data_IF_942819518650
#
_entry.id   IF_942819518650
#
_cell.length_a   1.000
_cell.length_b   1.000
_cell.length_c   1.000
_cell.angle_alpha   90.00
_cell.angle_beta   90.00
_cell.angle_gamma   90.00
#
_symmetry.space_group_name_H-M   'P 1'
#
loop_
_entity.id
_entity.type
_entity.pdbx_description
1 polymer ?
#
# COMPACT_ATOMS: atom_id res chain seq x y z
N UNK A 1 -28.81 -22.46 34.82
CA UNK A 1 -27.28 -22.34 34.41
C UNK A 1 -26.62 -22.34 33.59
N UNK A 2 -26.55 -23.82 32.45
CA UNK A 2 -25.59 -24.11 31.80
C UNK A 2 -25.82 -23.64 30.15
N UNK A 3 -27.44 -23.61 29.84
CA UNK A 3 -27.69 -22.45 28.97
C UNK A 3 -26.80 -20.84 28.61
N UNK A 4 -26.98 -20.16 29.85
CA UNK A 4 -26.71 -19.28 29.90
C UNK A 4 -25.44 -18.82 30.15
N UNK A 5 -24.36 -19.82 30.55
CA UNK A 5 -22.90 -19.80 29.97
C UNK A 5 -22.17 -20.14 28.72
N UNK A 6 -23.35 -21.12 28.17
CA UNK A 6 -23.24 -21.12 26.46
C UNK A 6 -23.47 -19.50 25.74
N UNK A 7 -24.84 -19.07 25.93
CA UNK A 7 -24.67 -17.51 25.54
C UNK A 7 -24.06 -16.67 25.90
N UNK A 8 -23.14 -16.85 26.81
CA UNK A 8 -22.15 -15.93 27.21
C UNK A 8 -20.92 -15.94 26.74
N UNK A 9 -20.44 -17.44 26.73
CA UNK A 9 -19.62 -17.66 25.48
C UNK A 9 -19.47 -17.67 24.07
N UNK A 10 -21.05 -17.67 23.41
CA UNK A 10 -21.09 -16.97 22.18
C UNK A 10 -20.92 -15.40 22.02
N UNK A 11 -21.79 -14.53 22.69
CA UNK A 11 -21.37 -13.49 22.15
C UNK A 11 -19.77 -13.00 23.14
N UNK A 12 -19.10 -14.00 23.92
CA UNK A 12 -17.86 -13.64 23.54
C UNK A 12 -16.54 -14.05 22.16
N UNK A 13 -16.75 -15.02 21.83
CA UNK A 13 -16.50 -15.26 20.67
C UNK A 13 -16.66 -14.85 19.38
N UNK A 14 -18.04 -13.81 19.44
CA UNK A 14 -17.91 -13.23 18.65
C UNK A 14 -17.54 -11.85 18.86
N UNK A 15 -17.44 -11.19 19.93
CA UNK A 15 -16.66 -10.10 20.28
C UNK A 15 -14.88 -10.55 19.71
N UNK A 16 -14.92 -11.35 20.08
CA UNK A 16 -13.31 -11.73 19.32
C UNK A 16 -12.52 -11.79 18.25
N UNK A 17 -14.20 -12.33 17.27
CA UNK A 17 -14.06 -12.85 15.69
C UNK A 17 -13.99 -10.93 15.34
N UNK A 18 -14.93 -10.21 15.88
CA UNK A 18 -15.23 -8.74 15.44
C UNK A 18 -13.83 -8.00 15.87
N UNK A 19 -12.82 -8.25 16.76
CA UNK A 19 -11.20 -7.76 16.93
C UNK A 19 -10.36 -8.40 15.80
N UNK A 20 -10.81 -9.70 15.38
CA UNK A 20 -9.89 -10.28 14.46
C UNK A 20 -9.99 -10.16 13.16
N UNK A 21 -11.19 -9.25 13.05
CA UNK A 21 -11.07 -8.66 11.49
C UNK A 21 -10.90 -7.28 11.13
N UNK A 22 -11.06 -6.55 12.41
CA UNK A 22 -9.91 -5.04 12.37
C UNK A 22 -8.58 -5.21 12.13
N UNK A 23 -7.90 -6.23 12.58
CA UNK A 23 -6.78 -6.82 12.55
C UNK A 23 -5.61 -7.12 11.13
N UNK A 24 -7.09 -7.57 10.51
CA UNK A 24 -6.62 -7.66 9.07
C UNK A 24 -6.67 -6.76 8.23
N UNK A 25 -7.08 -5.40 8.21
CA UNK A 25 -7.43 -4.82 7.56
C UNK A 25 -6.20 -3.61 7.27
N UNK A 26 -5.06 -3.97 8.37
CA UNK A 26 -4.03 -2.82 8.13
C UNK A 26 -3.31 -3.14 6.76
N UNK A 27 -3.11 -1.85 6.51
CA UNK A 27 -2.57 -1.50 4.91
C UNK A 27 -1.25 -2.45 5.44
N UNK A 28 -0.96 -3.38 4.38
CA UNK A 28 0.26 -4.42 3.89
C UNK A 28 1.31 -3.72 3.57
N UNK A 29 2.57 -3.33 4.55
CA UNK A 29 3.63 -2.45 3.92
C UNK A 29 3.78 -2.49 2.49
N UNK A 30 3.96 -1.67 1.35
CA UNK A 30 4.06 -1.70 -0.05
C UNK A 30 5.35 -2.81 -0.72
N UNK A 31 4.94 -3.57 -1.23
CA UNK A 31 5.43 -5.07 -1.53
C UNK A 31 6.71 -4.31 -2.39
N UNK A 32 7.92 -4.23 -2.33
CA UNK A 32 9.38 -3.83 -2.99
C UNK A 32 9.48 -4.74 -4.24
N UNK A 33 8.97 -5.70 -4.44
CA UNK A 33 9.19 -6.33 -5.58
C UNK A 33 8.03 -6.12 -5.72
N UNK A 34 8.41 -5.92 -7.69
CA UNK A 34 8.00 -4.92 -8.65
C UNK A 34 8.00 -6.35 -9.91
N UNK A 35 6.48 -6.97 -10.43
CA UNK A 35 6.78 -8.00 -11.58
C UNK A 35 6.36 -7.31 -12.84
N UNK A 36 6.80 -7.64 -13.87
CA UNK A 36 6.27 -7.07 -15.16
C UNK A 36 4.64 -7.40 -15.46
N UNK A 37 3.97 -5.90 -15.89
CA UNK A 37 2.51 -6.08 -15.88
C UNK A 37 1.72 -5.82 -14.46
N UNK A 38 2.31 -5.54 -13.38
CA UNK A 38 2.10 -4.76 -12.02
C UNK A 38 1.31 -3.32 -12.64
N UNK A 39 0.45 -2.68 -12.14
CA UNK A 39 0.23 -1.40 -12.07
C UNK A 39 1.52 -0.42 -11.49
N UNK A 40 2.05 0.04 -11.89
CA UNK A 40 3.55 1.43 -11.53
C UNK A 40 2.63 2.00 -9.96
N UNK A 41 3.66 2.13 -9.32
CA UNK A 41 3.02 2.53 -7.88
C UNK A 41 3.41 4.36 -8.35
N UNK A 42 2.15 5.21 -7.44
CA UNK A 42 2.29 6.06 -7.78
C UNK A 42 3.29 7.14 -7.47
N UNK A 43 4.04 8.11 -7.74
CA UNK A 43 5.47 8.58 -7.65
C UNK A 43 5.27 10.19 -8.09
N UNK A 44 5.41 11.11 -6.71
CA UNK A 44 5.15 12.54 -6.69
C UNK A 44 6.43 12.95 -6.41
N UNK A 45 6.91 13.66 -6.85
CA UNK A 45 8.22 14.39 -7.32
C UNK A 45 8.32 15.90 -7.25
N UNK A 46 9.05 16.51 -6.94
CA UNK A 46 9.46 17.94 -7.16
C UNK A 46 10.54 17.67 -8.52
N UNK A 47 10.21 18.68 -9.85
CA UNK A 47 11.60 18.32 -10.96
C UNK A 47 12.39 19.31 -10.37
N UNK A 48 13.47 19.97 -10.90
CA UNK A 48 14.85 20.80 -11.20
C UNK A 48 14.30 22.22 -11.13
N UNK A 49 12.65 22.99 -11.54
CA UNK A 49 12.37 23.83 -11.25
C UNK A 49 11.42 24.26 -9.98
N UNK A 50 11.48 23.04 -9.32
CA UNK A 50 10.36 22.94 -8.30
C UNK A 50 8.84 22.85 -8.97
N UNK A 51 8.82 22.40 -9.97
CA UNK A 51 6.82 21.99 -10.63
C UNK A 51 6.85 20.37 -9.98
N UNK A 52 5.81 20.24 -9.30
CA UNK A 52 5.15 19.07 -8.68
C UNK A 52 4.62 18.00 -10.36
N UNK A 53 5.42 17.36 -10.16
CA UNK A 53 5.16 16.20 -11.08
C UNK A 53 4.72 14.50 -10.71
N UNK A 54 3.74 14.00 -11.15
CA UNK A 54 3.33 12.78 -10.71
C UNK A 54 3.15 11.75 -11.89
N UNK A 55 3.48 10.01 -11.82
CA UNK A 55 4.08 9.58 -12.75
C UNK A 55 2.62 9.53 -13.49
N UNK A 56 1.14 9.31 -12.78
CA UNK A 56 0.18 9.49 -13.22
C UNK A 56 -0.35 10.25 -14.46
N UNK A 57 0.35 11.09 -14.56
CA UNK A 57 -0.14 12.22 -15.60
C UNK A 57 0.01 11.94 -17.16
N UNK A 58 1.49 10.88 -16.85
CA UNK A 58 1.99 10.41 -18.60
C UNK A 58 1.25 9.00 -18.42
N UNK A 59 0.02 9.00 -18.10
CA UNK A 59 -0.37 7.56 -18.04
C UNK A 59 -0.99 7.60 -19.32
N UNK A 60 -1.11 6.68 -19.98
CA UNK A 60 -1.84 6.47 -21.52
C UNK A 60 -1.41 7.59 -21.95
N UNK A 61 -0.64 8.85 -22.17
CA UNK A 61 0.07 9.53 -22.89
C UNK A 61 1.09 9.30 -23.65
N UNK A 62 2.24 9.05 -22.65
CA UNK A 62 3.55 8.68 -23.21
C UNK A 62 4.22 7.13 -22.47
N UNK A 63 5.54 6.37 -22.95
CA UNK A 63 5.67 5.85 -22.70
C UNK A 63 7.18 6.53 -21.64
N UNK A 64 7.17 5.53 -20.62
CA UNK A 64 7.91 6.30 -19.29
C UNK A 64 8.85 5.36 -18.77
N UNK A 65 10.59 5.43 -18.36
CA UNK A 65 11.25 5.09 -17.82
C UNK A 65 11.89 5.54 -17.32
N UNK A 66 11.75 4.82 -15.44
CA UNK A 66 12.09 5.55 -14.56
C UNK A 66 13.07 4.70 -14.16
N UNK A 67 14.44 5.50 -13.97
CA UNK A 67 15.96 5.31 -13.53
C UNK A 67 16.30 5.92 -11.91
N UNK A 68 16.39 5.33 -11.43
CA UNK A 68 16.78 5.69 -9.91
C UNK A 68 18.46 5.61 -9.70
N UNK A 69 19.06 6.96 -9.33
CA UNK A 69 20.76 6.69 -9.20
C UNK A 69 21.11 7.61 -7.91
N UNK A 70 21.96 6.93 -7.18
CA UNK A 70 22.23 7.10 -5.48
C UNK A 70 22.73 8.65 -5.46
N UNK A 71 23.62 9.59 -6.65
CA UNK A 71 23.80 11.12 -6.39
C UNK A 71 23.98 11.43 -7.73
N UNK A 72 23.41 12.77 -7.48
CA UNK A 72 23.37 13.80 -8.50
C UNK A 72 24.97 14.17 -9.09
N UNK A 73 25.38 14.12 -10.15
CA UNK A 73 26.51 14.60 -11.00
C UNK A 73 28.15 13.49 -10.39
N UNK A 74 27.58 12.11 -10.54
CA UNK A 74 28.69 11.15 -10.21
C UNK A 74 29.02 10.23 -11.44
N UNK A 75 29.49 9.60 -11.84
CA UNK A 75 30.15 8.81 -12.05
C UNK A 75 29.22 7.34 -12.40
N UNK A 76 28.75 7.00 -13.02
CA UNK A 76 27.62 5.45 -12.31
C UNK A 76 28.73 4.64 -12.30
#
# INVERSE_FOLDING_TARGET
MKNMKKIILFFVLMIVFALGVFAQNAPKPPSTHLKVGDAAPELVLNDTDGNTIKLSDFKGKKSVVLAFYVLAFTGG
#
